data_IF_960837850976
#
_entry.id   IF_960837850976
#
_cell.length_a   1.000
_cell.length_b   1.000
_cell.length_c   1.000
_cell.angle_alpha   90.00
_cell.angle_beta   90.00
_cell.angle_gamma   90.00
#
_symmetry.space_group_name_H-M   'P 1'
#
loop_
_entity.id
_entity.type
_entity.pdbx_description
1 polymer ?
#
# COMPACT_ATOMS: atom_id res chain seq x y z
N UNK A 1 -24.02 68.38 25.09
CA UNK A 1 -25.10 68.00 24.71
C UNK A 1 -25.70 66.91 25.64
N UNK A 2 -26.39 66.34 26.51
CA UNK A 2 -27.65 66.57 26.70
C UNK A 2 -28.82 66.05 25.90
N UNK A 3 -30.00 64.93 26.19
CA UNK A 3 -30.56 64.59 27.08
C UNK A 3 -31.05 63.60 27.29
N UNK A 4 -31.27 62.84 28.32
CA UNK A 4 -32.68 62.12 29.07
C UNK A 4 -32.86 61.03 28.18
N UNK A 5 -33.39 60.12 29.66
CA UNK A 5 -34.06 59.96 30.97
C UNK A 5 -35.55 59.40 30.37
N UNK A 6 -36.02 58.42 31.08
CA UNK A 6 -37.14 57.53 31.08
C UNK A 6 -37.75 56.38 31.79
N UNK A 7 -37.30 56.82 33.20
CA UNK A 7 -37.81 55.64 34.07
C UNK A 7 -39.38 55.76 34.39
N UNK A 8 -39.99 54.24 35.03
CA UNK A 8 -41.03 54.08 35.90
C UNK A 8 -41.08 52.84 35.62
N UNK A 9 -41.31 51.48 36.71
CA UNK A 9 -42.00 51.75 38.19
C UNK A 9 -43.08 50.73 38.22
N UNK A 10 -43.16 49.66 39.13
CA UNK A 10 -44.51 49.31 39.31
C UNK A 10 -44.67 48.14 39.40
N UNK A 11 -44.78 47.48 40.32
CA UNK A 11 -45.79 46.55 41.02
C UNK A 11 -45.81 44.78 40.79
N UNK A 12 -45.17 44.33 41.91
CA UNK A 12 -45.31 42.37 42.05
C UNK A 12 -46.67 43.00 42.85
N UNK A 13 -47.94 41.67 42.84
CA UNK A 13 -48.14 40.96 43.59
C UNK A 13 -48.48 39.65 42.96
N UNK A 14 -47.96 38.73 44.15
CA UNK A 14 -48.30 36.68 43.82
C UNK A 14 -49.69 36.57 43.94
N UNK A 15 -50.02 35.46 43.50
CA UNK A 15 -51.52 34.86 43.59
C UNK A 15 -51.86 34.23 42.56
N UNK A 16 -50.92 32.77 41.73
CA UNK A 16 -52.02 31.76 42.49
C UNK A 16 -53.35 31.51 41.30
N UNK A 17 -53.24 30.45 39.98
CA UNK A 17 -54.13 29.35 40.39
C UNK A 17 -54.49 29.29 38.59
N UNK A 18 -54.54 27.90 38.59
CA UNK A 18 -55.17 26.76 37.37
C UNK A 18 -55.97 26.82 36.44
N UNK A 19 -55.25 26.62 34.93
CA UNK A 19 -56.07 25.65 34.26
C UNK A 19 -55.08 25.26 33.20
N UNK A 20 -55.17 23.87 33.08
CA UNK A 20 -54.43 22.73 32.26
C UNK A 20 -55.61 22.65 31.17
N UNK A 21 -55.15 23.02 29.88
CA UNK A 21 -55.95 22.20 28.95
C UNK A 21 -55.41 22.93 28.10
N UNK A 22 -55.13 21.48 26.79
CA UNK A 22 -55.29 22.04 25.19
C UNK A 22 -54.65 22.93 24.52
N UNK A 23 -52.99 21.99 24.27
CA UNK A 23 -52.25 22.62 23.41
C UNK A 23 -51.20 21.42 22.59
N UNK A 24 -51.19 19.93 23.15
CA UNK A 24 -50.64 19.30 22.74
C UNK A 24 -51.16 17.83 21.52
N UNK A 25 -52.29 18.13 21.05
CA UNK A 25 -52.54 17.17 19.69
C UNK A 25 -52.44 17.66 18.66
N UNK A 26 -52.17 18.53 18.32
CA UNK A 26 -51.54 18.94 16.90
C UNK A 26 -49.99 18.72 16.41
N UNK A 27 -49.23 17.92 17.36
CA UNK A 27 -47.73 17.77 16.71
C UNK A 27 -47.82 16.17 16.93
N UNK A 28 -48.51 15.43 16.57
CA UNK A 28 -48.76 13.92 16.92
C UNK A 28 -48.67 13.51 14.72
N UNK A 29 -49.13 14.38 14.01
CA UNK A 29 -49.60 14.29 12.84
C UNK A 29 -48.36 13.87 11.70
N UNK A 30 -46.81 14.54 11.94
CA UNK A 30 -46.05 14.29 10.85
C UNK A 30 -44.77 13.90 11.21
N UNK A 31 -44.95 12.31 11.69
CA UNK A 31 -43.83 11.15 12.05
C UNK A 31 -43.78 9.64 11.16
N UNK A 32 -44.53 10.08 10.89
CA UNK A 32 -44.91 8.86 9.52
C UNK A 32 -44.02 8.91 8.55
N UNK A 33 -42.85 9.36 8.54
CA UNK A 33 -41.82 9.03 7.05
C UNK A 33 -41.56 7.50 7.58
N UNK A 34 -41.83 6.59 7.04
CA UNK A 34 -41.75 4.79 7.28
C UNK A 34 -40.50 4.61 7.03
N UNK A 35 -39.18 4.56 7.92
CA UNK A 35 -38.00 4.37 8.66
C UNK A 35 -38.34 3.09 8.18
N UNK A 36 -37.84 2.27 6.98
CA UNK A 36 -38.04 0.94 6.38
C UNK A 36 -36.96 0.00 7.49
N UNK A 37 -37.59 -0.57 8.88
CA UNK A 37 -36.93 -1.30 9.43
C UNK A 37 -36.32 -2.43 8.97
N UNK A 38 -34.69 -2.24 8.50
CA UNK A 38 -33.93 -3.50 7.77
C UNK A 38 -34.62 -4.59 8.44
N UNK A 39 -34.89 -5.20 7.26
CA UNK A 39 -35.93 -6.72 7.57
C UNK A 39 -34.77 -7.50 8.42
N UNK A 40 -35.28 -7.96 9.45
CA UNK A 40 -34.79 -8.70 10.26
C UNK A 40 -33.81 -9.68 9.68
N UNK A 41 -32.70 -10.02 9.53
CA UNK A 41 -31.51 -10.73 8.89
C UNK A 41 -31.86 -12.06 8.67
N UNK A 42 -32.91 -12.40 9.66
CA UNK A 42 -33.31 -14.21 9.73
C UNK A 42 -34.78 -14.23 8.59
N UNK A 43 -35.69 -13.14 8.22
CA UNK A 43 -36.64 -13.16 7.02
C UNK A 43 -35.80 -13.47 5.88
N UNK A 44 -34.72 -13.15 5.32
CA UNK A 44 -34.13 -13.44 4.36
C UNK A 44 -34.13 -14.51 3.75
N UNK A 45 -34.09 -14.97 2.18
CA UNK A 45 -34.46 -16.23 1.29
C UNK A 45 -32.95 -16.75 2.40
N UNK A 46 -32.32 -18.16 2.08
CA UNK A 46 -31.19 -18.67 2.78
C UNK A 46 -30.19 -18.13 1.99
N UNK A 47 -30.39 -18.14 0.86
CA UNK A 47 -29.12 -18.08 -0.87
C UNK A 47 -28.61 -16.48 -0.20
N UNK A 48 -29.91 -15.06 0.23
CA UNK A 48 -29.39 -13.67 0.10
C UNK A 48 -28.88 -13.58 1.21
N UNK A 49 -29.36 -14.38 2.11
CA UNK A 49 -28.08 -14.46 3.80
C UNK A 49 -26.61 -14.99 3.28
N UNK A 50 -26.65 -16.09 2.67
CA UNK A 50 -25.54 -16.93 1.68
C UNK A 50 -24.43 -15.85 1.22
N UNK A 51 -25.43 -14.90 0.09
CA UNK A 51 -24.83 -13.72 -0.71
C UNK A 51 -24.40 -12.76 0.11
N UNK A 52 -24.99 -12.10 0.99
CA UNK A 52 -24.83 -11.24 2.01
C UNK A 52 -23.24 -11.34 3.02
N UNK A 53 -23.23 -12.75 3.06
CA UNK A 53 -21.91 -13.17 4.03
C UNK A 53 -20.81 -13.28 3.38
N UNK A 54 -20.88 -13.28 2.47
CA UNK A 54 -19.87 -13.38 0.92
C UNK A 54 -19.42 -12.54 -0.16
N UNK A 55 -20.16 -11.50 0.23
CA UNK A 55 -20.75 -10.41 -0.60
C UNK A 55 -19.20 -9.62 -1.15
N UNK A 56 -18.25 -9.48 -0.50
CA UNK A 56 -16.82 -9.03 -0.79
C UNK A 56 -16.05 -9.57 -0.87
N UNK A 57 -16.38 -10.97 -1.22
CA UNK A 57 -15.43 -11.88 -1.73
C UNK A 57 -16.13 -12.22 -3.13
N UNK A 58 -17.41 -12.33 -3.54
CA UNK A 58 -18.02 -12.70 -4.57
C UNK A 58 -17.52 -11.71 -5.80
N UNK A 59 -18.28 -10.51 -4.73
CA UNK A 59 -17.77 -9.11 -5.99
C UNK A 59 -16.05 -8.92 -5.98
N UNK A 60 -15.40 -8.97 -4.91
CA UNK A 60 -13.95 -8.87 -5.53
C UNK A 60 -13.49 -10.11 -6.55
N UNK A 61 -14.02 -11.48 -6.73
CA UNK A 61 -13.70 -12.63 -7.57
C UNK A 61 -14.67 -12.24 -8.37
N UNK A 62 -15.56 -11.92 -8.80
CA UNK A 62 -16.47 -11.32 -9.81
C UNK A 62 -15.45 -9.79 -10.58
N UNK A 63 -14.98 -9.25 -10.07
CA UNK A 63 -14.25 -8.26 -10.77
C UNK A 63 -13.41 -8.95 -11.48
N UNK A 64 -12.44 -9.77 -10.61
CA UNK A 64 -11.27 -10.32 -11.45
C UNK A 64 -11.27 -11.07 -12.65
N UNK A 65 -12.42 -11.78 -12.29
CA UNK A 65 -12.85 -12.37 -13.58
C UNK A 65 -13.60 -11.88 -14.98
N UNK A 66 -14.26 -10.55 -14.47
CA UNK A 66 -14.27 -9.63 -15.46
C UNK A 66 -13.18 -8.94 -16.45
N UNK A 67 -12.55 -8.87 -15.20
CA UNK A 67 -10.90 -7.82 -15.79
C UNK A 67 -10.39 -9.11 -16.80
N UNK A 68 -10.19 -10.42 -16.45
CA UNK A 68 -9.86 -11.01 -17.25
C UNK A 68 -10.23 -11.58 -18.55
N UNK A 69 -11.33 -11.64 -18.16
CA UNK A 69 -12.02 -12.00 -19.57
C UNK A 69 -12.71 -10.54 -20.50
N UNK A 70 -12.51 -9.34 -20.00
CA UNK A 70 -12.16 -8.61 -20.84
C UNK A 70 -10.87 -7.79 -21.24
N UNK A 71 -9.48 -8.58 -20.33
CA UNK A 71 -8.20 -8.68 -21.41
C UNK A 71 -7.96 -9.82 -22.05
N UNK A 72 -9.44 -11.20 -22.31
CA UNK A 72 -8.87 -11.93 -22.93
C UNK A 72 -9.53 -11.54 -24.54
N UNK A 73 -10.75 -11.15 -24.09
CA UNK A 73 -11.54 -10.16 -25.28
C UNK A 73 -10.44 -9.23 -25.91
N UNK A 74 -9.76 -8.82 -25.13
CA UNK A 74 -8.18 -7.74 -25.61
C UNK A 74 -7.88 -8.18 -26.67
N UNK A 75 -7.52 -9.21 -26.71
CA UNK A 75 -6.20 -9.61 -27.48
C UNK A 75 -6.82 -10.81 -28.39
N UNK A 76 -8.02 -11.37 -27.82
CA UNK A 76 -8.74 -11.92 -29.08
C UNK A 76 -9.39 -11.31 -30.29
N UNK A 77 -10.19 -9.74 -30.31
CA UNK A 77 -10.50 -9.17 -30.73
C UNK A 77 -11.75 -8.88 -30.49
N UNK A 78 -12.58 -10.12 -29.36
CA UNK A 78 -14.08 -9.47 -29.47
C UNK A 78 -14.80 -8.36 -29.54
N UNK A 79 -14.40 -6.91 -29.50
CA UNK A 79 -14.64 -5.49 -29.69
C UNK A 79 -15.00 -5.26 -31.35
N UNK A 80 -13.35 -5.37 -31.79
CA UNK A 80 -13.53 -6.01 -33.09
C UNK A 80 -14.60 -6.38 -34.27
N UNK A 81 -15.19 -7.60 -33.33
CA UNK A 81 -16.08 -8.39 -33.85
C UNK A 81 -17.41 -7.74 -33.75
N UNK A 82 -17.69 -7.36 -32.31
CA UNK A 82 -18.60 -6.79 -32.09
C UNK A 82 -18.97 -5.25 -32.76
N UNK A 83 -18.50 -4.40 -33.20
CA UNK A 83 -18.06 -3.20 -33.84
C UNK A 83 -18.52 -3.77 -35.50
N UNK A 84 -18.09 -4.83 -35.56
CA UNK A 84 -17.82 -5.44 -37.61
C UNK A 84 -19.96 -4.99 -37.49
N UNK A 85 -20.67 -4.86 -37.33
CA UNK A 85 -21.67 -4.55 -38.03
C UNK A 85 -22.06 -2.80 -38.39
N UNK A 86 -20.96 -2.01 -37.79
CA UNK A 86 -21.01 -1.07 -37.37
C UNK A 86 -20.63 -0.37 -38.54
N UNK A 87 -18.78 -0.84 -38.30
CA UNK A 87 -17.83 -0.18 -39.16
C UNK A 87 -17.31 -1.01 -40.09
N UNK A 88 -17.82 -2.27 -40.31
CA UNK A 88 -17.62 -2.77 -41.80
C UNK A 88 -16.26 -3.90 -41.48
N UNK A 89 -15.63 -3.76 -42.34
CA UNK A 89 -13.81 -4.16 -42.31
C UNK A 89 -13.05 -3.56 -42.15
N UNK A 90 -13.47 -2.06 -41.86
CA UNK A 90 -12.54 -0.93 -40.66
C UNK A 90 -12.12 -1.54 -39.24
N UNK A 91 -13.11 -2.50 -39.04
CA UNK A 91 -13.48 -2.38 -37.62
C UNK A 91 -12.10 -3.79 -37.17
N UNK A 92 -11.38 -4.54 -38.46
CA UNK A 92 -10.16 -5.27 -38.47
C UNK A 92 -9.12 -4.48 -38.08
N UNK A 93 -8.78 -2.72 -38.48
CA UNK A 93 -8.16 -2.15 -37.93
C UNK A 93 -8.10 -2.15 -36.30
N UNK A 94 -8.89 -2.36 -35.82
CA UNK A 94 -9.25 -2.01 -34.30
C UNK A 94 -8.93 -3.53 -33.69
N UNK A 95 -8.74 -4.73 -34.31
CA UNK A 95 -8.02 -6.11 -33.47
C UNK A 95 -6.21 -5.25 -33.28
N UNK A 96 -5.83 -5.57 -32.14
CA UNK A 96 -4.32 -5.64 -31.27
C UNK A 96 -3.66 -6.40 -32.44
N UNK A 97 -2.34 -6.35 -32.96
CA UNK A 97 -1.30 -7.08 -33.60
C UNK A 97 -1.28 -7.92 -32.45
N UNK A 98 -0.98 -9.63 -32.46
CA UNK A 98 -0.58 -10.30 -31.45
C UNK A 98 0.95 -10.27 -30.58
N UNK A 99 1.15 -9.56 -31.98
CA UNK A 99 3.27 -9.19 -31.06
C UNK A 99 3.20 -8.63 -30.02
N UNK A 100 2.04 -7.34 -29.62
CA UNK A 100 1.85 -6.46 -28.57
C UNK A 100 1.43 -7.08 -27.36
N UNK A 101 0.49 -7.89 -27.47
CA UNK A 101 -0.27 -8.24 -26.29
C UNK A 101 -0.41 -10.08 -25.81
N UNK A 102 -0.18 -10.56 -24.92
CA UNK A 102 -0.52 -11.75 -24.80
C UNK A 102 -1.79 -12.02 -23.98
N UNK A 103 -2.71 -12.87 -24.07
CA UNK A 103 -4.26 -13.30 -23.47
C UNK A 103 -3.24 -13.87 -22.19
N UNK A 104 -4.44 -13.97 -21.36
CA UNK A 104 -4.22 -14.14 -20.00
C UNK A 104 -4.02 -16.17 -19.92
N UNK A 105 -4.66 -16.48 -20.85
CA UNK A 105 -4.37 -18.08 -20.77
C UNK A 105 -2.95 -18.28 -22.08
N UNK A 106 -2.90 -17.78 -22.83
CA UNK A 106 -1.08 -18.00 -23.14
C UNK A 106 -0.18 -17.63 -22.35
N UNK A 107 -0.41 -16.74 -21.44
CA UNK A 107 0.83 -16.36 -20.18
C UNK A 107 0.66 -17.24 -19.14
N UNK A 108 -0.57 -17.73 -18.79
CA UNK A 108 -0.76 -19.11 -18.33
C UNK A 108 0.02 -20.42 -18.61
N UNK A 109 -0.06 -20.97 -19.99
CA UNK A 109 0.31 -21.69 -20.55
C UNK A 109 2.02 -21.62 -20.54
N UNK A 110 2.38 -20.69 -20.79
CA UNK A 110 3.77 -19.74 -20.72
C UNK A 110 4.48 -20.30 -19.21
N UNK A 111 3.66 -19.66 -18.30
CA UNK A 111 4.00 -19.86 -16.83
C UNK A 111 4.08 -21.71 -16.42
N UNK A 112 3.15 -21.92 -17.14
CA UNK A 112 3.03 -23.74 -16.05
C UNK A 112 4.12 -24.08 -17.14
N UNK A 113 4.90 -23.52 -18.78
CA UNK A 113 5.91 -24.56 -19.33
C UNK A 113 7.11 -24.23 -18.49
N UNK A 114 7.00 -22.69 -18.04
CA UNK A 114 8.89 -22.14 -17.40
C UNK A 114 8.91 -22.60 -16.18
N UNK A 115 7.36 -22.73 -14.97
CA UNK A 115 7.59 -23.64 -14.13
C UNK A 115 8.13 -24.69 -13.65
N UNK A 116 7.14 -25.31 -14.53
CA UNK A 116 7.38 -27.42 -14.45
C UNK A 116 7.86 -27.99 -15.20
N UNK A 117 8.02 -27.57 -16.65
CA UNK A 117 8.85 -28.10 -17.29
C UNK A 117 10.04 -28.33 -17.86
N UNK A 118 10.50 -26.39 -18.05
CA UNK A 118 11.73 -26.44 -18.33
C UNK A 118 12.34 -25.47 -16.87
N UNK A 119 11.52 -25.26 -16.30
CA UNK A 119 12.18 -24.99 -14.92
C UNK A 119 13.24 -23.94 -14.74
N UNK A 120 13.05 -23.12 -15.98
CA UNK A 120 13.81 -22.02 -16.44
C UNK A 120 14.48 -20.90 -15.33
N UNK A 121 13.13 -20.82 -15.07
CA UNK A 121 12.62 -19.83 -13.87
C UNK A 121 12.68 -20.06 -12.62
N UNK A 122 13.46 -20.98 -11.84
CA UNK A 122 14.04 -21.07 -10.85
C UNK A 122 14.92 -20.47 -10.54
N UNK A 123 16.02 -20.50 -11.39
CA UNK A 123 17.21 -20.43 -11.35
C UNK A 123 17.13 -18.79 -11.56
N UNK A 124 16.62 -18.04 -12.20
CA UNK A 124 16.38 -16.38 -12.44
C UNK A 124 15.72 -15.88 -11.05
N UNK A 125 14.46 -16.85 -10.21
CA UNK A 125 14.13 -16.30 -9.54
C UNK A 125 15.02 -16.17 -8.61
N UNK A 126 16.07 -17.37 -8.29
CA UNK A 126 16.90 -17.43 -7.35
C UNK A 126 17.78 -16.51 -7.13
N UNK A 127 18.15 -16.41 -8.09
CA UNK A 127 19.77 -15.30 -8.69
C UNK A 127 18.99 -13.95 -8.76
N UNK A 128 18.01 -13.42 -8.42
CA UNK A 128 16.94 -12.39 -8.16
C UNK A 128 17.10 -12.10 -6.73
N UNK A 129 16.54 -13.28 -5.84
CA UNK A 129 16.02 -13.44 -4.75
C UNK A 129 17.07 -13.08 -3.77
N UNK A 130 18.84 -13.74 -3.83
CA UNK A 130 19.84 -13.72 -3.15
C UNK A 130 20.45 -12.58 -3.37
N UNK A 131 20.33 -11.54 -4.51
CA UNK A 131 20.92 -9.99 -4.65
C UNK A 131 19.47 -9.27 -3.52
N UNK A 132 18.02 -9.41 -3.61
CA UNK A 132 17.79 -8.87 -3.20
C UNK A 132 17.46 -8.59 -1.93
N UNK A 133 16.82 -10.07 -0.94
CA UNK A 133 17.04 -10.25 0.02
C UNK A 133 18.49 -9.20 0.74
N UNK A 134 19.62 -9.78 0.54
CA UNK A 134 20.54 -8.62 0.84
C UNK A 134 21.00 -7.51 0.88
N UNK A 135 20.65 -7.09 -0.43
CA UNK A 135 19.91 -5.51 0.07
C UNK A 135 18.70 -4.92 0.56
N UNK A 136 17.88 -5.51 1.20
CA UNK A 136 16.72 -5.51 2.17
C UNK A 136 17.48 -5.46 3.39
N UNK A 137 18.53 -6.88 3.79
CA UNK A 137 18.90 -6.75 5.11
C UNK A 137 19.85 -5.77 5.02
N UNK A 138 20.73 -5.35 4.63
CA UNK A 138 21.46 -3.71 4.69
C UNK A 138 20.57 -2.68 4.23
N UNK A 139 19.58 -2.42 4.05
CA UNK A 139 18.78 -1.38 4.14
C UNK A 139 18.16 -1.44 5.26
N UNK A 140 17.71 -2.77 6.03
CA UNK A 140 17.10 -2.75 7.28
C UNK A 140 18.13 -2.26 8.41
N UNK A 141 18.94 -3.07 8.05
CA UNK A 141 19.90 -2.70 8.96
C UNK A 141 20.86 -1.31 9.50
N UNK A 142 20.96 -1.29 8.26
CA UNK A 142 21.43 0.32 8.03
C UNK A 142 19.98 1.72 8.71
N UNK A 143 19.34 1.46 7.66
CA UNK A 143 17.99 2.29 7.54
C UNK A 143 17.43 2.75 8.74
N UNK A 144 17.21 1.47 9.75
CA UNK A 144 16.42 1.50 10.62
C UNK A 144 17.03 2.51 11.80
N UNK A 145 18.36 1.81 12.22
CA UNK A 145 19.03 2.82 13.40
C UNK A 145 19.61 4.22 12.89
N UNK A 146 20.03 4.33 11.73
CA UNK A 146 19.88 5.93 10.97
C UNK A 146 18.66 6.69 11.61
N UNK A 147 17.55 6.25 10.94
CA UNK A 147 16.33 6.82 11.09
C UNK A 147 15.95 7.52 12.59
N UNK A 148 16.08 5.94 13.50
CA UNK A 148 15.77 5.88 14.81
C UNK A 148 17.05 6.81 15.49
N UNK A 149 18.03 6.77 15.41
CA UNK A 149 19.06 7.51 15.68
C UNK A 149 18.85 9.46 15.46
N UNK A 150 18.87 9.44 14.10
CA UNK A 150 18.00 10.99 13.68
C UNK A 150 16.79 11.35 13.97
N UNK A 151 15.41 10.49 14.60
CA UNK A 151 14.81 11.16 15.43
C UNK A 151 14.83 11.37 16.40
N UNK A 152 16.08 10.99 17.42
CA UNK A 152 16.49 10.89 19.11
C UNK A 152 17.10 12.16 19.03
N UNK A 153 18.16 12.06 18.37
CA UNK A 153 19.08 12.82 18.73
C UNK A 153 19.11 13.88 17.82
N UNK A 154 19.26 15.08 18.60
CA UNK A 154 18.57 16.69 17.67
C UNK A 154 19.32 16.98 16.78
N UNK A 155 20.95 17.05 16.93
CA UNK A 155 22.02 17.12 16.38
C UNK A 155 22.01 16.38 14.81
N UNK A 156 21.98 15.02 14.88
CA UNK A 156 21.74 14.35 14.22
C UNK A 156 20.54 14.36 12.91
N UNK A 157 19.22 14.77 13.82
CA UNK A 157 18.21 14.78 13.32
C UNK A 157 18.61 16.32 12.17
N UNK A 158 19.33 17.01 12.94
CA UNK A 158 19.33 18.37 11.83
C UNK A 158 20.67 17.80 10.91
N UNK A 159 21.88 17.18 10.82
CA UNK A 159 22.90 16.18 9.87
C UNK A 159 21.66 15.58 8.65
N UNK A 160 20.90 14.56 9.30
CA UNK A 160 20.38 13.59 8.46
C UNK A 160 19.05 14.20 7.51
N UNK A 161 18.33 15.30 8.10
CA UNK A 161 17.33 15.56 7.11
C UNK A 161 17.56 16.11 5.66
N UNK A 162 18.39 17.33 5.80
CA UNK A 162 18.65 17.30 4.46
C UNK A 162 18.76 16.33 3.43
N UNK A 163 19.45 16.24 3.57
CA UNK A 163 20.59 14.37 2.88
C UNK A 163 18.42 13.59 3.12
N UNK A 164 18.36 12.90 3.54
CA UNK A 164 17.12 12.41 3.46
C UNK A 164 15.90 13.06 2.46
N UNK A 165 15.66 13.97 2.85
CA UNK A 165 15.15 14.84 1.90
C UNK A 165 15.73 15.34 0.31
N UNK A 166 17.05 15.72 0.17
CA UNK A 166 17.64 15.53 -0.91
C UNK A 166 17.52 14.10 -1.73
N UNK A 167 17.98 13.04 -1.15
CA UNK A 167 17.83 11.68 -1.98
C UNK A 167 16.37 11.47 -1.93
N UNK A 168 15.50 11.81 -1.23
CA UNK A 168 14.04 11.28 -1.64
C UNK A 168 13.49 12.17 -2.83
N UNK A 169 13.49 13.38 -2.71
CA UNK A 169 13.49 14.25 -4.24
C UNK A 169 14.18 13.87 -5.51
N UNK A 170 15.01 13.43 -5.65
CA UNK A 170 16.21 12.62 -6.68
C UNK A 170 15.47 11.66 -7.08
N UNK A 171 14.98 11.46 -8.00
CA UNK A 171 15.34 10.16 -8.67
C UNK A 171 16.19 9.33 -9.11
N UNK A 172 16.18 8.48 -7.94
CA UNK A 172 17.29 7.43 -7.55
C UNK A 172 17.62 6.55 -8.36
N UNK A 173 16.94 6.16 -9.66
CA UNK A 173 16.86 5.52 -10.75
C UNK A 173 17.53 5.90 -11.73
N UNK A 174 17.76 7.46 -11.61
CA UNK A 174 18.75 7.94 -12.57
C UNK A 174 20.16 7.43 -12.71
N UNK A 175 19.98 7.24 -11.42
CA UNK A 175 22.26 6.83 -10.54
C UNK A 175 22.65 5.55 -11.17
N UNK A 176 21.29 4.95 -11.73
CA UNK A 176 21.89 2.81 -11.81
C UNK A 176 22.94 3.01 -13.04
N UNK A 177 22.83 3.68 -13.92
CA UNK A 177 23.92 3.44 -14.65
C UNK A 177 25.23 3.52 -14.46
N UNK A 178 25.41 4.65 -13.44
CA UNK A 178 27.11 5.19 -12.96
C UNK A 178 26.87 4.07 -11.69
N UNK A 179 25.95 3.58 -10.58
CA UNK A 179 26.55 2.80 -9.70
C UNK A 179 27.16 1.40 -10.49
N UNK A 180 26.92 0.95 -11.56
CA UNK A 180 26.85 -0.44 -12.59
C UNK A 180 28.53 0.24 -12.87
N UNK A 181 29.04 1.59 -13.67
CA UNK A 181 30.14 1.61 -13.80
C UNK A 181 31.31 1.35 -12.43
N UNK A 182 30.76 2.10 -11.72
CA UNK A 182 31.52 2.12 -10.16
C UNK A 182 31.72 0.92 -9.79
N UNK A 183 31.04 -0.19 -9.41
CA UNK A 183 31.24 -0.88 -8.46
C UNK A 183 31.32 -2.37 -9.76
N UNK A 184 30.52 -1.76 -11.02
CA UNK A 184 30.87 -3.72 -11.96
C UNK A 184 29.67 -4.52 -12.09
N UNK A 185 29.77 -5.16 -12.50
CA UNK A 185 28.38 -6.28 -12.95
C UNK A 185 28.92 -7.40 -11.89
N UNK A 186 27.57 -8.40 -11.21
CA UNK A 186 28.02 -8.64 -10.22
C UNK A 186 26.86 -9.34 -9.02
N UNK A 187 27.06 -9.07 -7.83
CA UNK A 187 26.20 -9.14 -6.86
C UNK A 187 26.19 -7.96 -6.42
N UNK A 188 27.12 -7.51 -6.31
CA UNK A 188 27.84 -5.88 -5.53
C UNK A 188 26.83 -5.07 -5.63
N UNK A 189 26.23 -4.76 -6.89
CA UNK A 189 25.51 -3.51 -7.69
C UNK A 189 24.24 -4.05 -7.28
N UNK A 190 23.90 -4.82 -7.43
CA UNK A 190 22.66 -5.36 -7.13
C UNK A 190 21.77 -5.13 -6.27
N UNK A 191 22.93 -5.74 -4.98
CA UNK A 191 22.72 -5.45 -4.01
C UNK A 191 22.67 -3.42 -3.58
N UNK A 192 23.46 -3.09 -3.99
CA UNK A 192 23.84 -1.55 -3.65
C UNK A 192 22.44 -0.82 -4.50
N UNK A 193 22.16 -1.46 -5.70
CA UNK A 193 20.94 -0.68 -6.01
C UNK A 193 19.63 -0.94 -5.20
N UNK A 194 19.44 -2.46 -5.01
CA UNK A 194 18.44 -2.49 -4.04
C UNK A 194 18.03 -1.99 -2.63
N UNK A 195 19.58 -1.87 -1.96
CA UNK A 195 19.73 -1.13 -0.26
C UNK A 195 19.61 0.16 -0.91
N UNK A 196 20.04 1.30 -1.91
CA UNK A 196 19.82 2.36 -2.23
C UNK A 196 18.35 3.07 -2.14
N UNK A 197 17.60 1.87 -2.98
CA UNK A 197 16.13 2.62 -2.96
C UNK A 197 15.34 2.17 -1.75
N UNK A 198 15.96 0.69 -1.26
CA UNK A 198 15.20 0.44 0.22
C UNK A 198 15.43 1.12 1.35
N UNK A 199 16.74 1.58 1.67
CA UNK A 199 17.22 2.42 2.63
C UNK A 199 16.35 3.59 3.26
N UNK A 200 15.84 4.63 2.12
CA UNK A 200 14.85 5.80 2.82
C UNK A 200 13.72 5.78 3.25
N UNK A 201 12.95 4.91 2.55
CA UNK A 201 11.41 5.14 2.87
C UNK A 201 12.01 3.99 4.52
N UNK A 202 12.54 3.05 4.65
CA UNK A 202 13.00 2.78 6.25
C UNK A 202 13.34 3.72 6.94
N UNK A 203 14.72 4.81 6.72
CA UNK A 203 14.91 5.32 7.80
C UNK A 203 14.16 6.74 8.07
N UNK A 204 13.34 7.08 6.54
CA UNK A 204 12.62 8.10 6.79
C UNK A 204 11.05 7.84 8.15
N UNK A 205 11.10 6.87 7.32
CA UNK A 205 9.41 6.06 8.54
C UNK A 205 10.04 5.97 10.30
N UNK A 206 11.26 5.35 10.07
CA UNK A 206 11.84 4.92 11.16
C UNK A 206 11.97 6.59 12.02
N UNK A 207 12.75 7.53 11.42
CA UNK A 207 12.52 9.14 11.99
C UNK A 207 11.89 9.72 12.14
N UNK A 208 10.30 9.06 11.72
CA UNK A 208 9.43 9.69 11.77
C UNK A 208 8.77 9.19 12.97
N UNK A 209 8.82 7.55 13.16
CA UNK A 209 8.11 6.95 13.94
C UNK A 209 8.56 7.83 15.75
N UNK A 210 10.04 8.18 16.18
CA UNK A 210 10.52 8.65 17.18
C UNK A 210 9.62 10.07 17.46
N UNK A 211 9.36 10.61 16.49
CA UNK A 211 9.17 12.25 16.48
C UNK A 211 7.77 12.04 16.36
N UNK A 212 7.30 10.96 16.47
CA UNK A 212 5.50 11.20 16.73
C UNK A 212 5.19 10.47 17.92
N UNK A 213 6.15 9.66 18.60
CA UNK A 213 5.89 9.36 20.25
C UNK A 213 5.42 10.22 20.52
N UNK A 214 4.24 10.22 21.86
CA UNK A 214 3.34 11.19 22.33
C UNK A 214 4.57 11.93 23.34
N UNK A 215 5.13 12.95 23.42
CA UNK A 215 5.70 13.66 24.36
C UNK A 215 5.64 13.47 25.81
N UNK A 216 4.19 13.19 26.11
CA UNK A 216 3.86 12.85 28.04
C UNK A 216 4.13 11.45 28.45
N UNK A 217 4.26 11.00 27.35
CA UNK A 217 4.48 9.60 28.00
C UNK A 217 6.72 9.74 27.99
N UNK A 218 7.01 10.58 27.69
CA UNK A 218 8.57 10.59 27.89
C UNK A 218 8.84 11.64 29.07
N UNK A 219 7.94 12.42 28.79
CA UNK A 219 7.92 13.18 30.79
C UNK A 219 7.51 12.62 31.68
N UNK A 220 6.98 11.70 31.72
CA UNK A 220 6.24 11.13 32.67
C UNK A 220 7.44 10.20 33.39
N UNK A 221 7.68 9.26 32.43
CA UNK A 221 8.76 8.35 32.78
C UNK A 221 10.16 9.04 32.95
N UNK A 222 10.79 10.01 32.19
CA UNK A 222 11.35 10.99 33.01
C UNK A 222 11.79 11.59 34.32
N UNK A 223 9.89 11.69 34.63
CA UNK A 223 9.45 12.07 36.47
C UNK A 223 9.88 11.30 37.25
N UNK A 224 9.97 9.52 36.94
CA UNK A 224 10.16 8.78 37.72
C UNK A 224 11.49 7.76 37.72
N UNK A 225 12.22 9.48 36.98
CA UNK A 225 14.31 8.96 37.12
C UNK A 225 14.54 8.47 35.91
N UNK A 226 13.78 7.36 35.10
CA UNK A 226 13.77 6.43 33.42
C UNK A 226 15.27 7.18 32.90
N UNK A 227 16.13 6.33 32.97
CA UNK A 227 17.55 6.90 31.59
C UNK A 227 16.88 6.81 30.64
N UNK A 228 17.81 7.27 29.66
CA UNK A 228 17.43 7.81 28.12
C UNK A 228 17.39 6.33 27.30
N UNK A 229 18.36 5.03 28.01
CA UNK A 229 17.89 3.93 27.55
C UNK A 229 16.76 3.18 28.04
N UNK A 230 16.45 3.49 28.89
CA UNK A 230 15.01 2.92 29.23
C UNK A 230 14.17 3.36 28.84
N UNK A 231 14.07 5.07 28.54
CA UNK A 231 13.16 5.34 27.98
C UNK A 231 12.83 5.20 26.00
N UNK A 232 13.94 5.07 25.69
CA UNK A 232 14.48 4.03 24.48
C UNK A 232 13.70 3.15 24.15
N UNK A 233 14.05 1.75 25.03
CA UNK A 233 13.92 0.43 24.55
C UNK A 233 12.08 0.32 25.18
N UNK A 234 11.83 1.35 26.34
CA UNK A 234 10.58 0.19 27.32
C UNK A 234 9.57 1.32 26.33
N UNK A 235 9.31 2.76 25.92
CA UNK A 235 8.54 3.71 24.88
C UNK A 235 9.12 3.96 23.58
N UNK A 236 9.89 4.54 23.15
CA UNK A 236 10.30 4.58 22.02
C UNK A 236 10.44 3.73 21.12
N UNK A 237 10.83 2.27 20.84
CA UNK A 237 11.07 1.09 20.09
C UNK A 237 10.07 0.80 20.06
N UNK A 238 9.07 0.19 21.57
CA UNK A 238 7.54 -0.64 20.71
C UNK A 238 6.41 0.43 20.52
N UNK A 239 6.79 1.84 20.31
CA UNK A 239 5.66 2.67 19.66
C UNK A 239 5.96 2.97 18.26
N UNK A 240 7.28 2.73 18.01
CA UNK A 240 8.02 3.22 16.81
C UNK A 240 7.32 1.48 15.87
N UNK A 241 7.20 0.39 16.41
CA UNK A 241 7.17 -0.87 15.54
C UNK A 241 6.11 -0.62 14.32
N UNK A 242 4.94 0.20 14.72
CA UNK A 242 3.91 0.05 13.18
C UNK A 242 4.52 1.09 12.26
N UNK A 243 5.45 1.71 12.62
CA UNK A 243 6.21 2.91 11.26
C UNK A 243 7.24 2.20 10.54
N UNK A 244 7.89 1.51 11.71
CA UNK A 244 9.06 0.67 11.07
C UNK A 244 8.69 -0.41 10.03
N UNK A 245 7.06 -1.24 10.40
CA UNK A 245 6.49 -1.88 9.30
C UNK A 245 5.75 -1.57 8.46
N UNK A 246 5.69 -0.44 8.43
CA UNK A 246 5.24 0.98 7.53
C UNK A 246 6.08 0.95 6.17
N UNK A 247 7.69 1.52 6.96
CA UNK A 247 8.61 1.85 6.25
C UNK A 247 9.24 0.64 5.54
N UNK A 248 8.98 -0.97 6.12
CA UNK A 248 9.73 -2.10 5.53
C UNK A 248 8.68 -2.20 4.39
N UNK A 249 7.34 -2.36 4.33
CA UNK A 249 6.42 -2.72 3.40
C UNK A 249 6.96 -1.71 2.14
N UNK A 250 7.41 -0.27 1.99
CA UNK A 250 7.39 0.36 1.33
C UNK A 250 8.65 0.43 0.71
N UNK A 251 9.39 -0.07 1.31
CA UNK A 251 10.68 -0.74 1.46
C UNK A 251 10.93 -1.56 0.16
N UNK A 252 10.07 -2.60 0.68
CA UNK A 252 9.96 -4.14 -0.33
C UNK A 252 9.21 -3.71 -1.86
N UNK A 253 8.40 -3.08 -2.06
CA UNK A 253 7.93 -2.29 -3.16
C UNK A 253 9.17 -1.57 -4.05
N UNK A 254 9.91 -0.66 -3.08
CA UNK A 254 10.98 -0.08 -3.74
C UNK A 254 12.35 -0.81 -4.34
N UNK A 255 12.47 -2.10 -3.03
CA UNK A 255 13.48 -3.47 -3.31
C UNK A 255 12.94 -3.55 -5.08
N UNK A 256 11.83 -3.94 -5.16
CA UNK A 256 11.38 -4.94 -6.37
C UNK A 256 11.69 -4.00 -7.84
N UNK A 257 11.53 -3.10 -7.41
CA UNK A 257 12.13 -1.75 -8.68
C UNK A 257 13.41 -2.01 -8.55
N UNK A 258 14.63 -2.03 -7.48
CA UNK A 258 15.59 -1.92 -7.77
C UNK A 258 16.42 -3.41 -8.20
N UNK A 259 15.21 -4.58 -8.47
CA UNK A 259 15.73 -6.10 -8.83
C UNK A 259 15.36 -6.03 -10.42
N UNK A 260 14.61 -5.26 -10.67
CA UNK A 260 14.12 -5.59 -12.00
C UNK A 260 15.31 -3.96 -13.14
N UNK A 261 15.56 -3.38 -12.51
CA UNK A 261 15.92 -2.33 -12.77
C UNK A 261 17.92 -2.95 -12.96
N UNK A 262 17.94 -2.83 -11.79
CA UNK A 262 19.56 -3.88 -11.44
C UNK A 262 19.36 -4.60 -12.84
N UNK A 263 18.50 -6.18 -12.93
CA UNK A 263 18.91 -6.68 -13.38
C UNK A 263 19.03 -6.34 -15.18
N UNK A 264 18.24 -5.41 -15.43
CA UNK A 264 18.11 -5.32 -16.97
C UNK A 264 19.63 -4.56 -17.21
N UNK A 265 19.95 -3.68 -16.88
CA UNK A 265 21.36 -3.25 -17.27
C UNK A 265 22.78 -3.50 -16.38
N UNK A 266 22.87 -4.45 -15.50
CA UNK A 266 23.76 -5.14 -14.97
C UNK A 266 24.39 -6.57 -14.75
N UNK A 267 22.67 -7.58 -15.15
CA UNK A 267 22.95 -9.05 -14.53
C UNK A 267 22.50 -9.85 -16.10
N UNK A 268 23.16 -10.84 -16.34
CA UNK A 268 23.35 -11.79 -17.87
C UNK A 268 22.06 -12.83 -17.11
N UNK A 269 21.19 -12.87 -15.88
CA UNK A 269 20.39 -13.59 -15.54
C UNK A 269 19.86 -12.91 -14.23
N UNK A 270 18.97 -13.38 -13.84
CA UNK A 270 17.57 -12.97 -13.01
C UNK A 270 16.42 -12.68 -14.05
N UNK A 271 15.26 -12.25 -12.99
CA UNK A 271 13.86 -12.27 -13.50
C UNK A 271 13.91 -10.97 -14.20
N UNK A 272 14.73 -9.71 -14.37
CA UNK A 272 14.88 -8.58 -15.03
C UNK A 272 15.37 -8.58 -16.28
N UNK A 273 16.34 -9.53 -16.36
CA UNK A 273 17.13 -9.76 -17.25
C UNK A 273 16.77 -10.93 -18.31
N UNK A 274 15.77 -11.69 -18.18
CA UNK A 274 14.45 -12.68 -18.50
C UNK A 274 13.33 -11.72 -18.95
N UNK A 275 13.53 -10.67 -18.46
CA UNK A 275 12.29 -10.04 -18.89
C UNK A 275 12.77 -9.20 -19.96
N UNK A 276 13.88 -8.62 -19.71
CA UNK A 276 14.73 -7.66 -21.03
C UNK A 276 14.53 -8.70 -22.16
N UNK A 277 15.04 -10.19 -22.21
CA UNK A 277 15.84 -10.45 -22.90
C UNK A 277 14.09 -11.07 -23.92
N UNK A 278 13.18 -11.18 -23.16
CA UNK A 278 11.89 -11.93 -23.59
C UNK A 278 11.15 -10.58 -24.68
N UNK A 279 11.30 -9.25 -24.13
CA UNK A 279 10.93 -8.29 -24.66
C UNK A 279 11.47 -7.60 -25.97
N UNK A 280 12.96 -8.34 -25.92
CA UNK A 280 13.31 -7.67 -27.47
C UNK A 280 13.42 -8.74 -28.25
N UNK A 281 12.72 -9.87 -28.02
CA UNK A 281 12.12 -10.79 -28.89
C UNK A 281 10.59 -10.83 -28.98
N UNK A 282 10.02 -9.94 -28.69
CA UNK A 282 8.78 -9.75 -28.43
C UNK A 282 7.89 -11.36 -28.14
N UNK A 283 8.52 -11.70 -27.39
CA UNK A 283 7.85 -12.54 -26.45
C UNK A 283 7.38 -12.06 -24.99
N UNK A 284 5.80 -11.81 -25.50
CA UNK A 284 5.01 -10.76 -24.39
C UNK A 284 4.58 -11.99 -23.60
N UNK A 285 4.16 -13.28 -24.11
CA UNK A 285 3.94 -14.15 -22.81
C UNK A 285 4.82 -14.29 -21.71
N UNK A 286 5.89 -14.19 -21.89
CA UNK A 286 7.27 -14.78 -21.02
C UNK A 286 7.77 -13.48 -20.08
N UNK A 287 7.67 -12.25 -21.07
CA UNK A 287 7.52 -10.83 -20.11
C UNK A 287 6.48 -10.64 -19.06
N UNK A 288 5.11 -11.29 -19.11
CA UNK A 288 4.01 -11.26 -18.18
C UNK A 288 4.70 -12.26 -17.29
N UNK A 289 5.22 -13.04 -17.65
CA UNK A 289 5.12 -14.90 -16.36
C UNK A 289 6.38 -14.10 -15.53
N UNK A 290 7.40 -12.92 -16.07
CA UNK A 290 8.11 -12.69 -15.30
C UNK A 290 7.61 -11.57 -14.68
N UNK A 291 7.19 -10.47 -14.64
CA UNK A 291 6.29 -9.11 -14.44
C UNK A 291 5.06 -10.12 -13.16
N UNK A 292 4.34 -10.95 -13.47
CA UNK A 292 3.71 -11.66 -12.77
C UNK A 292 4.62 -12.22 -11.58
N UNK A 293 5.77 -12.84 -11.31
CA UNK A 293 6.69 -13.74 -10.49
C UNK A 293 7.01 -12.53 -9.77
N UNK A 294 7.67 -11.65 -9.85
CA UNK A 294 8.30 -10.17 -9.57
C UNK A 294 7.06 -9.77 -8.22
N UNK A 295 6.16 -9.38 -9.48
CA UNK A 295 4.55 -9.25 -7.96
C UNK A 295 4.34 -9.89 -6.99
N UNK A 296 3.95 -11.48 -7.53
CA UNK A 296 3.99 -12.30 -6.51
C UNK A 296 4.77 -12.61 -5.34
N UNK A 297 6.18 -12.47 -5.72
CA UNK A 297 7.18 -11.91 -4.79
C UNK A 297 7.40 -11.22 -3.88
N UNK A 298 6.67 -9.91 -3.97
CA UNK A 298 6.57 -8.94 -3.58
C UNK A 298 5.28 -8.62 -2.50
N UNK A 299 4.10 -9.19 -3.39
CA UNK A 299 3.29 -9.35 -2.51
C UNK A 299 3.16 -10.76 -1.69
N UNK A 300 4.02 -11.64 -1.29
CA UNK A 300 4.26 -12.28 -0.49
C UNK A 300 4.77 -11.93 0.30
N UNK A 301 6.17 -10.99 0.20
CA UNK A 301 6.75 -10.40 1.16
C UNK A 301 6.00 -9.61 1.58
N UNK A 302 5.23 -8.74 1.47
CA UNK A 302 4.92 -7.86 2.26
C UNK A 302 3.07 -8.53 3.24
N UNK A 303 2.80 -9.51 2.40
CA UNK A 303 1.72 -10.12 3.21
C UNK A 303 2.79 -11.12 4.51
N UNK A 304 4.13 -11.51 4.29
CA UNK A 304 4.46 -11.71 5.46
C UNK A 304 4.62 -10.37 6.38
N UNK A 305 5.38 -9.58 6.10
CA UNK A 305 5.45 -8.58 6.57
C UNK A 305 3.93 -7.94 7.60
N UNK A 306 3.21 -7.90 6.68
CA UNK A 306 1.65 -8.13 7.42
C UNK A 306 1.18 -8.77 8.68
N UNK A 307 1.86 -10.06 8.40
CA UNK A 307 1.58 -11.08 9.34
C UNK A 307 2.08 -10.87 10.44
N UNK A 308 3.70 -10.70 10.40
CA UNK A 308 4.15 -9.70 11.52
C UNK A 308 3.49 -9.09 12.33
N UNK A 309 3.14 -8.08 11.73
CA UNK A 309 2.40 -7.06 12.15
C UNK A 309 1.13 -7.36 12.77
N UNK A 310 0.08 -8.45 12.52
CA UNK A 310 -0.50 -8.38 13.65
C UNK A 310 -0.86 -9.36 14.88
N UNK A 311 0.58 -9.39 14.75
CA UNK A 311 1.09 -10.68 15.90
C UNK A 311 1.68 -9.77 16.91
N UNK A 312 2.86 -8.48 16.41
CA UNK A 312 3.05 -7.61 17.28
C UNK A 312 2.05 -6.27 17.93
N UNK A 313 1.24 -5.81 16.68
CA UNK A 313 0.10 -5.41 17.63
C UNK A 313 -1.05 -5.69 18.33
N UNK A 314 -1.43 -7.23 18.82
CA UNK A 314 -2.18 -7.65 19.67
C UNK A 314 -2.25 -6.40 20.82
N UNK A 315 -1.53 -5.09 21.20
CA UNK A 315 -1.61 -4.98 22.07
C UNK A 315 -2.71 -3.17 22.54
N UNK A 316 -3.17 -3.57 20.36
CA UNK A 316 -3.55 -2.16 20.20
C UNK A 316 -5.32 -2.61 19.50
N UNK A 317 -5.87 -1.74 20.31
CA UNK A 317 -7.57 -1.91 20.19
C UNK A 317 -7.44 -1.10 18.42
N UNK A 318 -8.90 -2.43 18.05
CA UNK A 318 -8.73 -2.41 16.31
C UNK A 318 -9.66 -1.00 16.72
N UNK A 319 -9.12 0.19 15.51
CA UNK A 319 -10.08 1.63 15.99
C UNK A 319 -10.89 0.99 14.62
#
# INVERSE_FOLDING_TARGET
MSLSNGSSDGGRPRGEAIMTGTADDERSGMSSTGALRPASRTQMPAAVRAYLAHERVILGTLMVLLLLIAWEGLERGWWADALRPLLGDSAQRLRLKPIFISSPTLIAAAAFRMFFVTGEIWRDLAWSSAGYLLGLVLAVAIGIPLGLAGGWYRRLSYAVQPFLAALNATPQVAFLPLIIIWVGTGLSERVLIIFLLAVLPLAINAHAAVRTTDPRLIKVAGSFGASEWQLFRTIILPSSVPFLLAGLRLAIGRGMIGVVVGEIYGSAAGLGAMINQAGARFQTDRVFVGVLTIVAAGVILVEVVQRIERRVEIWRTPA
#
